data_IF_950300950426
#
_entry.id   IF_950300950426
#
_cell.length_a   1.000
_cell.length_b   1.000
_cell.length_c   1.000
_cell.angle_alpha   90.00
_cell.angle_beta   90.00
_cell.angle_gamma   90.00
#
_symmetry.space_group_name_H-M   'P 1'
#
loop_
_entity.id
_entity.type
_entity.pdbx_description
1 polymer ?
#
# COMPACT_ATOMS: atom_id res chain seq x y z
N UNK A 1 -12.56 -8.90 -33.60
CA UNK A 1 -13.95 -9.66 -33.55
C UNK A 1 -14.43 -9.65 -32.73
N UNK A 2 -15.79 -9.99 -32.88
CA UNK A 2 -16.87 -9.69 -31.58
C UNK A 2 -16.55 -10.92 -30.81
N UNK A 3 -16.61 -10.93 -29.79
CA UNK A 3 -16.54 -12.02 -28.78
C UNK A 3 -18.07 -12.23 -28.20
N UNK A 4 -18.71 -11.87 -28.75
CA UNK A 4 -20.60 -12.27 -28.56
C UNK A 4 -20.40 -12.55 -26.78
N UNK A 5 -20.13 -12.38 -25.89
CA UNK A 5 -20.01 -12.58 -24.88
C UNK A 5 -21.42 -12.67 -24.02
N UNK A 6 -22.57 -11.54 -24.64
CA UNK A 6 -23.90 -12.07 -24.02
C UNK A 6 -24.56 -13.08 -24.47
N UNK A 7 -23.74 -14.01 -25.36
CA UNK A 7 -24.77 -15.34 -26.08
C UNK A 7 -23.71 -16.72 -25.23
N UNK A 8 -22.79 -15.84 -24.82
CA UNK A 8 -22.15 -17.43 -24.14
C UNK A 8 -23.10 -18.09 -22.97
N UNK A 9 -22.35 -19.39 -22.94
CA UNK A 9 -23.23 -19.78 -21.78
C UNK A 9 -22.22 -19.47 -19.85
N UNK A 10 -22.47 -19.58 -18.73
CA UNK A 10 -21.71 -18.95 -18.02
C UNK A 10 -20.23 -20.08 -17.79
N UNK A 11 -20.62 -20.89 -18.20
CA UNK A 11 -19.37 -21.81 -18.05
C UNK A 11 -18.37 -21.46 -18.77
N UNK A 12 -18.68 -21.08 -20.15
CA UNK A 12 -17.60 -19.89 -21.53
C UNK A 12 -17.78 -19.19 -20.78
N UNK A 13 -18.14 -18.13 -19.84
CA UNK A 13 -17.97 -17.10 -19.64
C UNK A 13 -16.88 -16.77 -18.35
N UNK A 14 -17.15 -17.85 -17.59
CA UNK A 14 -16.15 -18.08 -16.17
C UNK A 14 -14.63 -18.40 -17.24
N UNK A 15 -14.67 -19.83 -18.13
CA UNK A 15 -13.64 -19.78 -18.74
C UNK A 15 -12.11 -18.43 -19.46
N UNK A 16 -13.09 -17.83 -20.40
CA UNK A 16 -12.81 -16.52 -21.09
C UNK A 16 -12.33 -15.56 -19.74
N UNK A 17 -13.07 -15.54 -18.97
CA UNK A 17 -12.51 -14.21 -17.82
C UNK A 17 -11.32 -14.82 -17.10
N UNK A 18 -11.40 -16.15 -17.04
CA UNK A 18 -9.90 -16.53 -16.34
C UNK A 18 -8.85 -16.88 -17.40
N UNK A 19 -8.93 -17.21 -18.11
CA UNK A 19 -7.94 -16.43 -19.86
C UNK A 19 -7.60 -15.32 -20.02
N UNK A 20 -8.65 -14.41 -19.63
CA UNK A 20 -8.66 -13.00 -19.96
C UNK A 20 -7.31 -12.16 -18.41
N UNK A 21 -7.59 -13.02 -17.43
CA UNK A 21 -6.58 -12.36 -16.05
C UNK A 21 -5.77 -12.83 -15.68
N UNK A 22 -5.08 -14.03 -16.57
CA UNK A 22 -4.01 -15.02 -16.07
C UNK A 22 -2.46 -14.60 -16.41
N UNK A 23 -2.00 -13.44 -17.47
CA UNK A 23 -1.54 -12.75 -17.90
C UNK A 23 -1.13 -11.09 -17.07
N UNK A 24 -1.41 -11.23 -15.84
CA UNK A 24 -1.60 -9.57 -15.17
C UNK A 24 -0.22 -10.32 -14.37
N UNK A 25 -0.39 -11.06 -13.35
CA UNK A 25 1.55 -10.41 -13.12
C UNK A 25 2.87 -11.57 -14.10
N UNK A 26 2.84 -11.98 -14.92
CA UNK A 26 3.81 -11.67 -16.57
C UNK A 26 3.99 -10.70 -16.83
N UNK A 27 3.23 -9.72 -16.87
CA UNK A 27 3.19 -8.38 -17.39
C UNK A 27 3.57 -7.47 -16.32
N UNK A 28 3.24 -7.57 -15.31
CA UNK A 28 3.96 -6.57 -13.75
C UNK A 28 5.42 -6.91 -13.70
N UNK A 29 6.02 -8.62 -13.64
CA UNK A 29 7.37 -8.92 -13.30
C UNK A 29 8.31 -7.74 -14.40
N UNK A 30 7.94 -7.72 -15.52
CA UNK A 30 8.53 -6.87 -16.99
C UNK A 30 9.25 -5.41 -16.05
N UNK A 31 8.05 -4.86 -14.95
CA UNK A 31 9.04 -3.46 -14.83
C UNK A 31 9.25 -3.77 -13.68
N UNK A 32 10.00 -4.71 -12.87
CA UNK A 32 10.85 -4.82 -11.76
C UNK A 32 11.95 -3.14 -11.09
N UNK A 33 12.33 -2.86 -12.58
CA UNK A 33 13.44 -1.89 -11.84
C UNK A 33 12.47 -0.38 -11.57
N UNK A 34 11.19 -0.46 -12.16
CA UNK A 34 10.65 1.07 -11.72
C UNK A 34 9.59 1.03 -10.58
N UNK A 35 9.47 -0.31 -10.22
CA UNK A 35 8.87 -0.70 -8.54
C UNK A 35 9.60 -0.66 -7.71
N UNK A 36 10.75 -1.04 -7.65
CA UNK A 36 12.13 -0.47 -6.93
C UNK A 36 11.72 0.47 -6.63
N UNK A 37 12.09 1.74 -8.08
CA UNK A 37 12.37 3.06 -7.92
C UNK A 37 11.08 3.51 -6.60
N UNK A 38 9.76 3.22 -6.93
CA UNK A 38 9.09 3.26 -6.39
C UNK A 38 8.85 2.98 -4.51
N UNK A 39 9.56 1.61 -4.51
CA UNK A 39 9.49 1.65 -3.39
C UNK A 39 10.56 2.10 -2.50
N UNK A 40 11.84 2.36 -3.10
CA UNK A 40 13.04 3.21 -2.34
C UNK A 40 12.46 4.37 -2.25
N UNK A 41 11.48 5.04 -3.30
CA UNK A 41 11.04 6.45 -2.84
C UNK A 41 10.00 6.47 -1.55
N UNK A 42 9.25 5.82 -1.50
CA UNK A 42 8.25 5.16 -0.71
C UNK A 42 8.72 5.38 0.70
N UNK A 43 10.00 4.12 0.98
CA UNK A 43 10.69 3.99 2.32
C UNK A 43 11.55 5.28 2.51
N UNK A 44 11.96 6.03 1.52
CA UNK A 44 12.89 7.19 1.69
C UNK A 44 11.89 8.41 2.33
N UNK A 45 10.58 8.30 1.50
CA UNK A 45 9.54 9.37 2.44
C UNK A 45 9.23 9.37 3.87
N UNK A 46 8.68 7.89 4.19
CA UNK A 46 8.67 7.56 5.73
C UNK A 46 9.69 7.94 6.65
N UNK A 47 10.98 7.90 6.27
CA UNK A 47 12.16 7.85 6.74
C UNK A 47 12.44 9.26 7.40
N UNK A 48 12.33 10.11 6.51
CA UNK A 48 12.17 11.41 6.84
C UNK A 48 11.08 12.29 7.19
N UNK A 49 10.12 11.35 7.65
CA UNK A 49 8.74 11.65 8.78
C UNK A 49 7.92 12.39 7.41
N UNK A 50 7.75 12.46 6.33
CA UNK A 50 6.73 12.27 4.59
C UNK A 50 5.75 11.37 4.88
N UNK A 51 4.82 11.25 4.30
CA UNK A 51 3.68 10.19 3.90
C UNK A 51 3.73 9.54 2.29
N UNK A 52 3.73 8.33 2.36
CA UNK A 52 3.07 7.86 1.01
C UNK A 52 1.64 8.19 0.57
N UNK A 53 1.34 9.20 -0.18
CA UNK A 53 -0.47 9.42 -0.42
C UNK A 53 -0.64 9.19 -1.96
N UNK A 54 -1.90 7.93 -1.59
CA UNK A 54 -2.29 7.28 -2.81
C UNK A 54 -3.64 8.49 -3.50
N UNK A 55 -3.47 9.05 -4.66
CA UNK A 55 -4.41 9.88 -5.26
C UNK A 55 -5.08 8.87 -6.31
N UNK A 56 -6.39 9.23 -6.30
CA UNK A 56 -7.36 8.63 -7.55
C UNK A 56 -8.87 8.77 -7.55
N UNK A 57 -9.38 8.84 -8.55
CA UNK A 57 -11.02 9.07 -8.40
C UNK A 57 -11.77 7.18 -8.50
N UNK A 58 -12.87 7.27 -8.28
CA UNK A 58 -13.41 5.76 -8.68
C UNK A 58 -12.96 4.52 -7.98
N UNK A 59 -12.68 3.46 -8.57
CA UNK A 59 -12.34 2.39 -8.62
C UNK A 59 -10.95 2.80 -8.13
N UNK A 60 -9.98 3.31 -8.74
CA UNK A 60 -8.88 3.25 -8.37
C UNK A 60 -8.75 4.01 -6.63
N UNK A 61 -9.06 5.35 -6.78
CA UNK A 61 -9.40 6.08 -5.52
C UNK A 61 -9.75 4.70 -4.07
N UNK A 62 -10.72 4.12 -4.46
CA UNK A 62 -11.10 2.70 -3.46
C UNK A 62 -9.89 1.92 -3.24
N UNK A 63 -8.75 1.49 -4.56
CA UNK A 63 -8.23 0.34 -4.30
C UNK A 63 -6.90 1.09 -3.44
N UNK A 64 -6.74 2.72 -3.82
CA UNK A 64 -5.76 3.15 -2.85
C UNK A 64 -6.39 3.43 -1.26
N UNK A 65 -7.39 3.48 -0.90
CA UNK A 65 -8.24 3.79 0.32
C UNK A 65 -7.44 2.14 0.98
N UNK A 66 -8.39 1.07 0.46
CA UNK A 66 -8.41 -0.34 0.62
C UNK A 66 -6.88 -0.76 1.38
N UNK A 67 -5.71 -0.33 0.10
CA UNK A 67 -4.13 -0.38 0.54
C UNK A 67 -4.00 0.34 1.87
N UNK A 68 -4.32 1.49 1.48
CA UNK A 68 -4.09 2.35 3.14
C UNK A 68 -4.34 2.25 3.84
N UNK A 69 -5.92 2.01 4.23
CA UNK A 69 -6.77 1.55 5.64
C UNK A 69 -5.71 -0.23 6.32
N UNK A 70 -5.12 -1.11 5.66
CA UNK A 70 -5.34 -1.59 5.97
C UNK A 70 -3.47 -2.12 6.34
N UNK A 71 -2.21 -0.84 6.29
CA UNK A 71 -1.20 -0.57 7.07
C UNK A 71 -1.49 -0.68 9.00
N UNK A 72 -2.78 -0.05 9.10
CA UNK A 72 -2.93 -0.07 10.56
C UNK A 72 -2.86 -1.36 11.46
N UNK A 73 -3.75 -2.28 10.51
CA UNK A 73 -4.36 -3.22 11.38
C UNK A 73 -2.82 -4.54 11.07
N UNK A 74 -2.36 -4.18 10.04
CA UNK A 74 -1.31 -5.04 9.43
C UNK A 74 0.70 -4.57 10.24
N UNK A 75 0.90 -3.43 9.91
CA UNK A 75 1.92 -3.15 10.75
C UNK A 75 2.07 -2.06 11.40
N UNK A 76 1.09 -2.13 12.15
CA UNK A 76 0.73 -0.66 13.62
C UNK A 76 0.81 0.54 13.31
N UNK A 77 1.22 1.10 11.82
CA UNK A 77 1.47 2.30 11.50
C UNK A 77 -0.11 2.89 10.99
N UNK A 78 0.05 4.12 11.36
CA UNK A 78 -1.32 5.08 10.72
C UNK A 78 -1.12 6.08 10.28
N UNK A 79 0.39 6.40 10.08
CA UNK A 79 0.12 8.07 9.16
C UNK A 79 1.38 7.41 8.32
N UNK A 80 1.88 5.94 7.38
CA UNK A 80 2.61 5.67 6.50
C UNK A 80 2.34 5.80 4.97
N UNK A 81 0.92 5.77 4.87
CA UNK A 81 0.53 5.34 3.50
C UNK A 81 -1.24 6.33 3.92
N UNK A 82 -1.83 6.65 3.24
CA UNK A 82 -2.75 7.66 3.36
C UNK A 82 -3.51 7.73 1.83
N UNK A 83 -4.34 8.27 1.47
CA UNK A 83 -5.44 8.19 0.65
C UNK A 83 -6.07 9.62 0.37
N UNK A 84 -6.24 9.93 -0.33
CA UNK A 84 -7.35 11.18 -0.95
C UNK A 84 -7.85 10.69 -2.06
N UNK A 85 -8.93 10.95 -2.12
CA UNK A 85 -10.24 10.52 -3.37
C UNK A 85 -10.91 11.63 -3.83
N UNK A 86 -11.13 11.76 -4.78
CA UNK A 86 -11.94 12.52 -5.31
C UNK A 86 -13.53 12.31 -4.38
N UNK A 87 -14.22 13.51 -4.14
CA UNK A 87 -15.53 13.39 -3.85
C UNK A 87 -15.84 13.09 -2.30
N UNK A 88 -14.54 12.71 -1.71
CA UNK A 88 -14.85 12.26 -0.68
C UNK A 88 -15.36 11.11 0.31
N UNK A 89 -15.46 10.91 1.79
CA UNK A 89 -16.36 9.83 2.38
C UNK A 89 -17.90 9.46 1.46
N UNK A 90 -18.05 10.20 0.73
CA UNK A 90 -19.37 10.02 -0.13
C UNK A 90 -18.95 8.69 -1.05
N UNK A 91 -18.10 9.25 -1.78
CA UNK A 91 -17.82 8.80 -3.25
C UNK A 91 -17.09 6.98 -2.74
N UNK A 92 -16.79 7.25 -1.84
CA UNK A 92 -16.66 5.49 -1.01
C UNK A 92 -17.93 4.43 -1.32
N UNK A 93 -19.15 5.05 -0.55
CA UNK A 93 -20.59 4.20 -0.60
C UNK A 93 -21.00 4.45 -2.17
N UNK A 94 -20.96 5.90 -2.84
CA UNK A 94 -21.11 5.73 -3.92
C UNK A 94 -20.92 6.46 -4.97
N UNK A 95 -20.96 6.40 -6.23
CA UNK A 95 -20.66 6.69 -7.22
C UNK A 95 -20.60 8.05 -7.97
N UNK A 96 -19.96 9.14 -7.52
CA UNK A 96 -20.86 10.09 -7.73
C UNK A 96 -20.09 10.98 -9.06
N UNK A 97 -20.35 10.94 -9.91
CA UNK A 97 -20.57 11.69 -11.61
C UNK A 97 -19.50 12.86 -11.23
N UNK A 98 -18.31 13.43 -12.06
CA UNK A 98 -17.60 14.63 -12.44
C UNK A 98 -16.62 15.08 -11.25
N UNK A 99 -16.97 14.49 -10.44
CA UNK A 99 -15.57 14.91 -9.75
C UNK A 99 -14.41 14.35 -9.71
N UNK A 100 -13.48 13.01 -10.97
CA UNK A 100 -13.32 13.12 -11.29
C UNK A 100 -12.34 13.94 -11.89
N UNK A 101 -12.85 14.68 -12.94
CA UNK A 101 -12.72 15.91 -13.66
C UNK A 101 -12.37 17.66 -13.15
N UNK A 102 -12.79 17.56 -11.71
CA UNK A 102 -12.09 18.75 -11.38
C UNK A 102 -11.03 18.91 -10.49
N UNK A 103 -9.92 19.53 -11.75
CA UNK A 103 -8.74 20.36 -11.17
C UNK A 103 -8.71 21.13 -9.91
N UNK A 104 -9.67 21.42 -9.90
CA UNK A 104 -9.48 22.72 -8.89
C UNK A 104 -9.77 21.98 -7.52
N UNK A 105 -10.51 20.92 -7.21
CA UNK A 105 -10.98 19.95 -6.00
C UNK A 105 -9.59 19.28 -5.76
N UNK A 106 -8.53 18.46 -6.71
CA UNK A 106 -7.52 17.95 -6.40
C UNK A 106 -6.38 18.74 -5.86
N UNK A 107 -6.30 20.28 -6.48
CA UNK A 107 -5.35 21.08 -5.77
C UNK A 107 -5.35 22.05 -4.46
N UNK A 108 -6.87 21.75 -4.30
CA UNK A 108 -8.07 22.29 -2.83
C UNK A 108 -7.57 21.41 -1.48
N UNK A 109 -7.66 19.81 -2.00
CA UNK A 109 -7.24 18.89 -1.29
C UNK A 109 -6.12 18.35 -0.59
N UNK A 110 -4.93 18.43 -1.71
CA UNK A 110 -3.23 18.85 -1.80
C UNK A 110 -3.38 19.88 -0.67
N UNK A 111 -3.73 20.98 -0.50
CA UNK A 111 -3.21 22.00 0.38
C UNK A 111 -4.22 21.43 1.68
N UNK A 112 -4.69 21.18 1.62
CA UNK A 112 -5.97 21.11 2.79
C UNK A 112 -4.97 19.92 3.67
N UNK A 113 -4.79 18.93 2.93
CA UNK A 113 -4.03 17.60 3.78
C UNK A 113 -1.83 18.53 3.87
N UNK A 114 -2.16 19.37 3.68
CA UNK A 114 -0.67 19.97 3.90
C UNK A 114 0.07 19.24 3.39
N UNK A 115 0.48 18.66 2.36
CA UNK A 115 1.66 18.29 1.60
C UNK A 115 2.86 18.90 2.16
N UNK A 116 4.17 18.48 1.76
CA UNK A 116 5.25 18.74 1.75
C UNK A 116 6.07 17.90 1.06
N UNK A 117 7.50 18.73 0.95
CA UNK A 117 8.43 17.94 0.31
C UNK A 117 8.91 16.51 0.62
N UNK A 118 8.77 16.03 1.87
CA UNK A 118 9.30 14.73 2.10
C UNK A 118 7.98 13.93 2.10
N UNK A 119 6.89 14.41 1.48
CA UNK A 119 5.37 13.15 0.84
C UNK A 119 6.00 13.17 -0.29
N UNK A 120 5.57 11.61 -0.43
CA UNK A 120 5.41 10.76 -1.95
C UNK A 120 4.30 10.91 -2.40
N UNK A 121 3.56 11.68 -3.41
CA UNK A 121 2.26 11.20 -4.04
C UNK A 121 2.22 10.25 -5.07
N UNK A 122 1.26 9.60 -5.02
CA UNK A 122 1.16 7.98 -5.74
C UNK A 122 -0.23 8.37 -6.58
N UNK A 123 -0.67 8.50 -8.17
CA UNK A 123 -1.52 8.80 -8.68
C UNK A 123 -2.10 8.39 -9.12
N UNK A 124 -2.98 7.80 -9.04
CA UNK A 124 -3.65 6.17 -9.83
C UNK A 124 -4.84 6.32 -10.77
N UNK A 125 -4.42 6.66 -12.22
CA UNK A 125 -5.49 7.00 -12.89
C UNK A 125 -5.68 5.76 -14.33
N UNK A 126 -6.12 4.81 -14.85
CA UNK A 126 -6.03 4.38 -15.87
C UNK A 126 -5.98 5.16 -17.39
N UNK A 127 -6.66 5.96 -17.65
CA UNK A 127 -6.80 6.94 -18.54
C UNK A 127 -5.17 7.94 -18.95
N UNK A 128 -4.79 7.86 -17.52
CA UNK A 128 -4.13 9.35 -17.59
C UNK A 128 -4.45 10.16 -18.04
N UNK A 129 -5.85 10.44 -17.65
CA UNK A 129 -6.38 11.94 -17.73
C UNK A 129 -7.01 12.55 -17.07
N UNK A 130 -6.90 11.81 -15.45
CA UNK A 130 -8.00 12.54 -14.54
C UNK A 130 -7.73 13.58 -13.90
N UNK A 131 -8.42 14.57 -13.99
CA UNK A 131 -8.04 15.94 -13.89
C UNK A 131 -7.99 16.28 -12.33
N UNK A 132 -8.33 15.52 -11.14
CA UNK A 132 -8.43 15.58 -9.95
C UNK A 132 -7.30 15.03 -9.26
N UNK A 133 -6.38 14.01 -10.46
CA UNK A 133 -4.94 13.62 -9.84
C UNK A 133 -4.39 14.83 -10.74
N UNK A 134 -4.36 15.16 -11.63
CA UNK A 134 -3.54 16.55 -11.86
C UNK A 134 -3.74 17.86 -11.42
N UNK A 135 -4.21 18.24 -11.03
CA UNK A 135 -4.78 18.78 -10.37
C UNK A 135 -3.87 18.66 -8.48
N UNK A 136 -3.95 17.58 -8.29
CA UNK A 136 -3.14 17.25 -6.89
C UNK A 136 -2.01 17.32 -7.22
N UNK A 137 -1.51 16.75 -8.26
CA UNK A 137 -0.22 16.54 -8.38
C UNK A 137 0.79 18.20 -9.01
N UNK A 138 -0.38 19.50 -9.24
CA UNK A 138 0.46 20.54 -9.25
C UNK A 138 0.79 21.33 -8.51
N UNK A 139 0.12 21.46 -6.81
CA UNK A 139 0.33 21.61 -5.66
C UNK A 139 1.73 20.24 -5.60
N UNK A 140 1.73 19.35 -5.44
CA UNK A 140 2.85 18.55 -5.59
C UNK A 140 4.09 19.20 -5.90
N UNK A 141 4.13 19.53 -7.15
CA UNK A 141 4.84 20.26 -7.96
C UNK A 141 5.63 21.85 -6.70
N UNK A 142 4.76 22.42 -6.85
CA UNK A 142 5.03 23.71 -5.91
C UNK A 142 5.59 23.27 -4.60
N UNK A 143 4.74 22.41 -4.03
CA UNK A 143 6.06 21.86 -2.59
C UNK A 143 6.95 20.80 -2.59
N UNK A 144 7.35 20.82 -3.83
CA UNK A 144 8.62 19.45 -4.54
C UNK A 144 8.11 18.10 -4.12
N UNK A 145 7.04 17.95 -4.11
CA UNK A 145 6.95 16.11 -3.54
C UNK A 145 7.14 15.40 -4.85
N UNK A 146 7.40 14.51 -4.62
CA UNK A 146 8.08 13.57 -5.75
C UNK A 146 6.41 12.83 -6.20
N UNK A 147 6.21 12.75 -7.22
CA UNK A 147 5.13 12.38 -7.80
C UNK A 147 5.41 10.80 -8.70
N UNK A 148 4.54 9.83 -8.30
CA UNK A 148 4.30 9.05 -9.51
C UNK A 148 3.28 8.64 -9.85
N UNK A 149 3.05 8.46 -11.25
CA UNK A 149 1.31 8.04 -12.31
C UNK A 149 1.60 6.60 -12.19
N UNK A 150 0.66 6.04 -11.52
CA UNK A 150 0.51 4.68 -12.39
C UNK A 150 -0.66 4.61 -13.03
N UNK A 151 -0.41 4.23 -14.57
CA UNK A 151 -1.20 4.64 -15.68
C UNK A 151 -1.42 3.54 -16.49
N UNK A 152 -2.52 3.36 -17.44
CA UNK A 152 -2.13 2.30 -18.55
C UNK A 152 -1.65 3.54 -19.57
N UNK A 153 -2.11 4.53 -19.80
CA UNK A 153 -1.85 5.55 -21.14
C UNK A 153 -0.73 6.86 -20.18
N UNK A 154 0.58 6.42 -20.67
CA UNK A 154 1.90 7.13 -20.35
C UNK A 154 1.46 8.42 -21.15
N UNK A 155 0.80 8.61 -22.71
CA UNK A 155 0.65 9.47 -22.87
C UNK A 155 -0.26 10.78 -22.30
N UNK A 156 -1.03 10.14 -21.24
CA UNK A 156 -1.93 11.02 -21.02
C UNK A 156 -1.69 12.26 -20.37
N UNK A 157 -2.62 13.15 -19.63
CA UNK A 157 -2.75 14.24 -18.96
C UNK A 157 -1.53 14.60 -17.92
N UNK A 158 -1.40 13.64 -17.00
CA UNK A 158 -0.67 13.72 -15.50
C UNK A 158 0.62 13.61 -15.77
N UNK A 159 0.77 12.61 -16.91
CA UNK A 159 2.53 12.20 -17.42
C UNK A 159 3.73 13.23 -17.02
N UNK A 160 3.27 14.60 -17.89
CA UNK A 160 4.28 15.51 -17.54
C UNK A 160 4.35 16.14 -16.74
N UNK A 161 3.63 16.14 -16.14
CA UNK A 161 3.31 16.38 -14.25
C UNK A 161 4.30 15.07 -13.13
N UNK A 162 4.79 14.16 -13.78
CA UNK A 162 4.65 13.16 -12.71
C UNK A 162 6.53 12.73 -13.36
N UNK A 163 7.10 12.92 -11.81
CA UNK A 163 8.63 12.39 -11.79
C UNK A 163 8.97 10.93 -12.55
N UNK A 164 7.95 9.82 -12.10
CA UNK A 164 7.87 8.65 -12.44
C UNK A 164 6.26 8.44 -12.85
N UNK A 165 6.17 7.49 -14.02
CA UNK A 165 5.42 6.94 -14.75
C UNK A 165 5.79 5.69 -14.63
N UNK A 166 4.74 4.47 -13.85
CA UNK A 166 4.35 3.32 -13.58
C UNK A 166 3.20 3.10 -14.77
N UNK A 167 3.96 2.76 -16.20
CA UNK A 167 3.06 2.17 -17.65
C UNK A 167 2.71 0.95 -17.56
N UNK A 168 1.20 0.53 -16.67
CA UNK A 168 0.97 -1.39 -16.85
C UNK A 168 0.05 -1.42 -18.20
N UNK A 169 -0.36 -2.39 -18.50
CA UNK A 169 -0.84 -3.01 -19.73
C UNK A 169 -1.91 -3.60 -19.49
N UNK A 170 -3.37 -3.75 -19.06
CA UNK A 170 -4.75 -4.23 -19.17
C UNK A 170 -5.27 -4.98 -20.33
N UNK A 171 -5.03 -4.45 -20.90
CA UNK A 171 -5.32 -4.55 -22.34
C UNK A 171 -5.71 -5.73 -23.60
N UNK A 172 -6.18 -6.94 -23.68
CA UNK A 172 -7.99 -6.01 -24.09
C UNK A 172 -8.88 -6.31 -22.34
N UNK A 173 -9.26 -5.28 -21.88
CA UNK A 173 -10.27 -5.42 -20.88
C UNK A 173 -11.45 -6.70 -21.28
N UNK A 174 -11.84 -7.57 -20.24
CA UNK A 174 -12.70 -8.32 -20.67
C UNK A 174 -14.20 -8.09 -20.64
N UNK A 175 -14.53 -7.05 -20.33
CA UNK A 175 -15.74 -6.07 -21.00
C UNK A 175 -14.95 -4.77 -21.56
N UNK A 176 -14.95 -4.48 -22.73
CA UNK A 176 -14.93 -3.03 -22.91
C UNK A 176 -15.13 -1.44 -22.21
N UNK A 177 -13.89 -0.90 -21.90
CA UNK A 177 -13.72 -0.25 -21.20
C UNK A 177 -14.25 -0.40 -19.55
N UNK A 178 -14.37 -1.39 -19.12
CA UNK A 178 -14.25 -1.99 -17.67
C UNK A 178 -13.53 -2.02 -16.77
N UNK A 179 -12.60 -0.71 -16.77
CA UNK A 179 -11.14 -0.85 -16.74
C UNK A 179 -11.58 -0.97 -14.85
N UNK A 180 -12.37 -1.29 -13.96
CA UNK A 180 -12.39 -2.02 -12.83
C UNK A 180 -12.08 -3.11 -12.70
N UNK A 181 -11.94 -4.04 -13.90
CA UNK A 181 -11.88 -5.51 -13.98
C UNK A 181 -10.20 -5.66 -13.69
N UNK A 182 -9.48 -5.86 -14.92
CA UNK A 182 -7.90 -6.00 -15.14
C UNK A 182 -7.45 -4.82 -14.68
N UNK A 183 -7.15 -3.85 -14.98
CA UNK A 183 -6.78 -2.67 -14.70
C UNK A 183 -6.57 -2.25 -12.71
N UNK A 184 -8.15 -2.32 -12.28
CA UNK A 184 -8.48 -2.21 -10.97
C UNK A 184 -7.41 -3.80 -10.06
N UNK A 185 -7.27 -4.94 -10.67
CA UNK A 185 -6.96 -5.62 -9.97
C UNK A 185 -5.25 -5.68 -10.25
N UNK A 186 -4.82 -5.32 -11.57
CA UNK A 186 -3.31 -4.50 -11.27
C UNK A 186 -2.58 -3.03 -10.44
N UNK A 187 -3.70 -2.29 -10.19
CA UNK A 187 -3.47 -1.61 -9.29
C UNK A 187 -3.39 -2.28 -8.00
N UNK A 188 -4.40 -2.78 -7.39
CA UNK A 188 -4.59 -3.43 -6.09
C UNK A 188 -2.83 -4.24 -5.93
N UNK A 189 -2.65 -5.26 -7.17
CA UNK A 189 -1.07 -6.14 -6.74
C UNK A 189 -0.21 -4.79 -6.81
N UNK A 190 -0.07 -3.75 -6.98
CA UNK A 190 1.30 -3.01 -7.34
C UNK A 190 0.99 -2.09 -6.20
N UNK A 191 -0.23 -1.73 -5.55
CA UNK A 191 -0.72 -1.31 -3.95
C UNK A 191 0.32 -2.31 -2.79
N UNK A 192 -0.17 -3.55 -3.52
CA UNK A 192 0.24 -4.27 -2.22
C UNK A 192 1.35 -4.31 -1.98
N UNK A 193 2.48 -5.01 -3.71
CA UNK A 193 3.46 -4.97 -3.14
C UNK A 193 4.75 -3.93 -2.77
N UNK A 194 4.23 -2.31 -3.19
CA UNK A 194 4.64 -1.06 -2.70
C UNK A 194 4.25 -0.95 -1.27
N UNK A 195 3.34 -1.16 -0.65
CA UNK A 195 3.28 -0.52 0.65
C UNK A 195 3.84 -2.22 1.60
N UNK A 196 3.51 -3.52 0.95
CA UNK A 196 4.26 -4.60 1.85
C UNK A 196 5.87 -4.27 1.68
N UNK A 197 6.04 -4.12 0.91
CA UNK A 197 7.70 -4.14 0.67
C UNK A 197 8.15 -3.03 1.17
N UNK A 198 7.55 -1.74 0.96
CA UNK A 198 8.08 -0.74 2.11
C UNK A 198 8.19 -1.61 3.19
N UNK A 199 6.69 -1.94 3.85
CA UNK A 199 6.75 -1.95 5.37
C UNK A 199 8.35 -3.16 6.00
N UNK A 200 8.24 -3.88 5.12
CA UNK A 200 9.28 -5.23 5.50
C UNK A 200 11.17 -4.29 5.49
N UNK A 201 11.32 -3.37 4.93
CA UNK A 201 12.16 -2.38 4.63
C UNK A 201 12.47 -1.57 5.87
N UNK A 202 11.49 -1.18 6.41
CA UNK A 202 10.90 -0.34 7.78
C UNK A 202 10.82 -1.51 9.12
N UNK A 203 11.03 -2.95 8.73
CA UNK A 203 11.53 -3.60 9.89
C UNK A 203 10.03 -3.81 10.30
N UNK A 204 8.90 -3.79 9.90
CA UNK A 204 7.59 -4.56 10.25
C UNK A 204 7.75 -5.48 10.47
N UNK A 205 8.73 -6.73 9.47
CA UNK A 205 8.22 -8.32 9.52
C UNK A 205 9.50 -8.70 9.94
N UNK A 206 9.44 -9.61 10.65
CA UNK A 206 10.49 -10.58 10.81
C UNK A 206 10.48 -12.04 10.03
N UNK A 207 10.94 -12.30 8.97
CA UNK A 207 10.77 -13.50 8.31
C UNK A 207 9.97 -12.85 7.69
N UNK A 208 8.96 -14.03 7.70
CA UNK A 208 7.44 -13.73 7.27
C UNK A 208 6.33 -13.18 8.17
N UNK A 209 7.08 -12.88 9.48
CA UNK A 209 5.87 -12.88 10.32
C UNK A 209 5.97 -11.69 10.67
N UNK A 210 4.52 -11.20 10.83
CA UNK A 210 4.16 -9.91 11.50
C UNK A 210 4.37 -8.96 12.81
N UNK A 211 5.24 -8.89 12.88
CA UNK A 211 5.90 -8.81 14.21
C UNK A 211 5.03 -7.35 15.00
N UNK A 212 4.73 -6.31 13.84
CA UNK A 212 4.15 -4.95 14.50
C UNK A 212 2.61 -4.91 14.57
N UNK A 213 1.88 -5.90 14.39
CA UNK A 213 0.19 -5.84 14.07
C UNK A 213 -0.55 -5.57 15.49
N UNK A 214 -1.33 -4.75 15.23
CA UNK A 214 -2.42 -4.10 16.14
C UNK A 214 -3.23 -4.74 16.74
N UNK A 215 -2.90 -5.63 17.91
CA UNK A 215 -4.22 -6.75 18.28
C UNK A 215 -5.30 -6.62 18.70
N UNK A 216 -6.32 -6.21 18.06
CA UNK A 216 -7.29 -5.73 18.16
C UNK A 216 -8.60 -6.81 18.61
N UNK A 217 -8.60 -7.72 18.73
CA UNK A 217 -9.45 -9.19 18.91
C UNK A 217 -8.51 -10.31 19.64
N UNK A 218 -9.28 -10.95 20.31
CA UNK A 218 -8.43 -11.61 20.94
C UNK A 218 -8.07 -13.14 19.33
N UNK A 219 -8.09 -13.29 18.37
CA UNK A 219 -7.67 -14.19 17.39
C UNK A 219 -6.08 -13.59 17.28
N UNK A 220 -6.05 -12.40 17.58
CA UNK A 220 -4.77 -11.34 17.06
C UNK A 220 -3.96 -11.53 18.19
N UNK A 221 -4.05 -11.01 19.41
CA UNK A 221 -3.67 -11.82 20.91
C UNK A 221 -3.01 -13.36 20.46
N UNK A 222 -4.25 -14.12 20.41
CA UNK A 222 -2.89 -15.34 20.10
C UNK A 222 -2.06 -15.31 19.31
N UNK A 223 -2.07 -14.64 18.04
CA UNK A 223 -1.22 -14.95 16.84
C UNK A 223 0.36 -14.26 17.36
N UNK A 224 -0.24 -12.96 18.42
CA UNK A 224 0.87 -12.60 18.80
C UNK A 224 2.03 -13.10 19.63
N UNK A 225 1.24 -13.89 21.03
CA UNK A 225 1.81 -15.17 21.29
C UNK A 225 2.37 -16.34 20.50
N UNK A 226 1.38 -17.10 19.49
CA UNK A 226 2.22 -18.00 18.87
C UNK A 226 3.75 -17.40 17.68
N UNK A 227 3.60 -16.26 17.72
CA UNK A 227 4.69 -15.14 16.91
C UNK A 227 5.74 -14.68 18.22
N UNK A 228 5.51 -14.37 19.44
CA UNK A 228 6.80 -14.52 20.35
C UNK A 228 6.92 -15.97 20.22
N UNK A 229 6.45 -17.34 20.60
CA UNK A 229 7.16 -18.53 20.72
C UNK A 229 7.58 -19.14 19.72
N UNK A 230 7.50 -18.54 18.32
CA UNK A 230 8.38 -19.19 17.43
C UNK A 230 9.50 -18.17 16.81
N UNK A 231 9.62 -17.14 17.03
CA UNK A 231 10.94 -16.38 17.19
C UNK A 231 12.00 -16.70 18.42
N UNK A 232 11.56 -16.91 19.46
CA UNK A 232 12.21 -17.39 20.72
C UNK A 232 12.10 -18.64 20.77
N UNK A 233 11.91 -19.74 20.27
CA UNK A 233 11.86 -20.91 20.52
C UNK A 233 11.46 -21.02 21.98
N UNK A 234 10.90 -20.33 22.77
CA UNK A 234 10.01 -20.06 24.27
C UNK A 234 9.01 -21.72 24.45
N UNK A 235 8.99 -21.77 25.52
CA UNK A 235 7.62 -22.30 25.57
C UNK A 235 6.22 -21.98 25.69
N UNK A 236 5.36 -22.18 25.54
CA UNK A 236 4.07 -21.19 25.37
C UNK A 236 3.87 -20.56 26.79
N UNK A 237 3.45 -20.89 27.71
CA UNK A 237 3.33 -20.00 29.24
C UNK A 237 4.70 -19.11 29.07
N UNK A 238 5.80 -19.39 28.98
CA UNK A 238 6.72 -17.95 28.72
C UNK A 238 6.45 -17.03 27.91
N UNK A 239 6.38 -17.25 26.87
CA UNK A 239 5.96 -16.48 25.55
C UNK A 239 4.60 -15.77 25.65
N UNK A 240 3.69 -16.56 26.52
CA UNK A 240 2.50 -16.09 26.32
C UNK A 240 2.25 -14.88 28.19
N UNK A 241 3.34 -15.04 28.94
CA UNK A 241 3.05 -14.12 30.21
C UNK A 241 4.07 -12.75 29.78
N UNK A 242 5.03 -13.40 29.06
CA UNK A 242 5.93 -11.92 28.67
C UNK A 242 5.25 -11.26 27.62
N UNK A 243 4.11 -11.85 26.68
CA UNK A 243 3.94 -10.68 25.72
C UNK A 243 2.66 -10.17 26.29
N UNK A 244 1.95 -10.93 27.23
CA UNK A 244 0.87 -9.91 28.08
C UNK A 244 1.09 -8.77 28.86
N UNK A 245 2.52 -9.27 30.25
CA UNK A 245 3.21 -7.99 29.91
C UNK A 245 3.39 -6.86 29.57
N UNK A 246 4.16 -6.79 28.13
CA UNK A 246 4.42 -5.89 27.55
C UNK A 246 3.13 -5.63 26.30
N UNK A 247 3.09 -6.48 25.84
CA UNK A 247 1.90 -6.23 24.84
C UNK A 247 2.19 -5.66 23.99
N UNK A 248 3.13 -6.32 23.02
CA UNK A 248 4.72 -6.14 22.32
C UNK A 248 5.06 -7.22 21.89
N UNK A 249 5.21 -7.53 20.72
CA UNK A 249 6.13 -8.70 20.15
C UNK A 249 7.35 -8.59 20.02
N UNK A 250 8.01 -7.50 19.23
CA UNK A 250 9.50 -7.19 19.12
C UNK A 250 10.31 -7.15 20.72
N UNK A 251 9.21 -6.51 21.30
CA UNK A 251 9.80 -5.99 23.01
C UNK A 251 9.91 -7.33 23.72
N UNK A 252 8.91 -8.46 23.74
CA UNK A 252 8.87 -9.44 24.46
C UNK A 252 9.20 -10.62 23.85
N UNK A 253 10.16 -11.00 22.61
CA UNK A 253 11.36 -11.28 22.02
C UNK A 253 12.37 -11.36 22.56
N UNK A 254 12.67 -9.44 22.69
CA UNK A 254 14.26 -9.35 22.85
C UNK A 254 14.14 -9.35 24.72
N UNK A 255 13.41 -9.27 25.12
CA UNK A 255 12.94 -9.69 26.57
C UNK A 255 13.42 -11.26 27.10
N UNK A 256 13.12 -12.32 26.19
CA UNK A 256 13.41 -13.85 26.58
C UNK A 256 14.61 -13.99 25.67
N UNK A 257 14.54 -13.82 24.83
CA UNK A 257 15.84 -13.70 24.10
C UNK A 257 17.24 -13.51 24.31
N UNK A 258 17.31 -12.34 25.45
CA UNK A 258 18.39 -11.89 26.29
C UNK A 258 18.47 -11.92 27.14
N UNK A 259 17.42 -12.11 28.26
CA UNK A 259 16.78 -12.16 29.35
C UNK A 259 17.01 -11.11 29.95
N UNK A 260 16.92 -10.07 29.72
CA UNK A 260 16.32 -8.46 30.35
C UNK A 260 15.18 -8.09 30.10
N UNK A 261 15.03 -7.26 30.88
CA UNK A 261 13.96 -6.14 31.37
C UNK A 261 13.24 -5.58 29.83
N UNK A 262 11.69 -5.13 30.16
CA UNK A 262 11.13 -4.38 29.25
C UNK A 262 11.62 -3.13 28.83
N UNK A 263 12.40 -2.44 29.87
CA UNK A 263 12.95 -0.82 30.14
C UNK A 263 14.34 -1.50 29.05
N UNK A 264 15.04 -2.26 29.42
CA UNK A 264 16.08 -2.51 28.82
C UNK A 264 15.85 -3.58 26.99
N UNK A 265 15.01 -4.04 27.29
CA UNK A 265 14.70 -4.32 25.64
C UNK A 265 14.35 -3.46 24.58
N UNK A 266 13.80 -2.27 25.43
CA UNK A 266 12.89 -1.42 24.63
C UNK A 266 14.07 -0.50 24.17
N UNK A 267 15.00 -0.13 24.71
CA UNK A 267 16.40 0.67 24.80
C UNK A 267 17.27 -0.13 23.50
N UNK A 268 17.46 -1.66 23.59
CA UNK A 268 17.92 -2.01 22.62
C UNK A 268 17.16 -1.84 21.28
N UNK A 269 15.71 -2.49 21.66
CA UNK A 269 14.98 -2.11 19.80
C UNK A 269 15.40 -0.35 19.72
N UNK A 270 15.51 0.53 20.50
CA UNK A 270 15.84 2.22 19.60
C UNK A 270 16.88 1.85 19.38
N UNK A 271 18.09 1.46 19.95
CA UNK A 271 19.47 1.86 19.34
C UNK A 271 19.68 1.12 17.70
N UNK A 272 18.98 -0.16 18.08
CA UNK A 272 19.24 -0.70 16.24
C UNK A 272 17.84 -0.24 15.51
N UNK A 273 17.10 0.66 15.09
CA UNK A 273 16.25 1.52 14.45
C UNK A 273 15.35 0.63 14.84
N UNK A 274 14.39 -0.28 15.74
CA UNK A 274 13.35 -1.09 15.53
C UNK A 274 13.95 -2.14 14.88
N UNK A 275 15.14 -2.53 14.73
CA UNK A 275 15.42 -4.02 13.81
C UNK A 275 15.40 -4.78 14.70
N UNK A 276 14.04 -5.72 14.97
CA UNK A 276 13.95 -7.26 15.63
C UNK A 276 15.59 -7.91 15.29
N UNK A 277 15.86 -8.29 14.04
CA UNK A 277 16.75 -9.38 13.93
C UNK A 277 17.97 -8.84 14.08
N UNK A 278 18.73 -7.78 14.22
CA UNK A 278 19.75 -6.68 14.45
C UNK A 278 19.72 -6.94 15.78
N UNK A 279 18.93 -7.04 16.88
CA UNK A 279 18.97 -6.92 18.38
C UNK A 279 19.08 -8.33 18.77
N UNK A 280 18.53 -9.28 17.97
CA UNK A 280 18.15 -10.64 18.37
C UNK A 280 20.13 -11.40 18.06
N UNK A 281 20.39 -10.51 17.11
CA UNK A 281 21.91 -11.61 16.13
C UNK A 281 23.31 -10.93 17.57
N UNK A 282 23.17 -9.66 17.60
CA UNK A 282 24.12 -8.72 18.38
C UNK A 282 24.59 -9.09 19.48
#
# INVERSE_FOLDING_TARGET
>A
MKQNLDKKSISELIELYWINQKDIIEKLMNKNDILEKIINLSVNAIKHNGRVIYIGAGTSGRIGMLDALDILPTFGEKNWFIYQMAGSDEAILKSLEGYEDDFELGAKDAIKLKINQNDLLIGLSVSGNTKYVNGFFSVGTERKSKKVLITENKDGLISPNSDIVYEFESNPEFIQGSTRLKAGTIQKILLNAISTITAIKLNKVYDDLMIDLTPINEKLVQRSIEIVKQITNADFEIAKNTYLEVKNVKVACVMIAKKVDKIKASELLVKYNNNLREVLEC
#
